data_IF_356281335718
#
_entry.id   IF_356281335718
#
_cell.length_a   1.000
_cell.length_b   1.000
_cell.length_c   1.000
_cell.angle_alpha   90.00
_cell.angle_beta   90.00
_cell.angle_gamma   90.00
#
_symmetry.space_group_name_H-M   'P 1'
#
loop_
_entity.id
_entity.type
_entity.pdbx_description
1 polymer ?
#
# COMPACT_ATOMS: atom_id res chain seq x y z
N UNK A 1 5.96 -16.18 -21.12
CA UNK A 1 4.89 -15.02 -19.85
C UNK A 1 6.51 -14.29 -19.37
N UNK A 2 6.78 -13.46 -19.18
CA UNK A 2 7.70 -12.88 -18.68
C UNK A 2 7.07 -13.12 -16.82
N UNK A 3 7.85 -13.20 -15.82
CA UNK A 3 7.94 -13.18 -14.46
C UNK A 3 7.70 -12.03 -14.01
N UNK A 4 5.96 -11.40 -13.65
CA UNK A 4 6.63 -9.87 -12.97
C UNK A 4 6.33 -10.12 -11.62
N UNK A 5 7.31 -9.19 -11.17
CA UNK A 5 7.67 -9.37 -9.64
C UNK A 5 6.98 -7.81 -8.87
N UNK A 6 6.25 -7.67 -7.90
CA UNK A 6 5.88 -6.44 -7.33
C UNK A 6 6.36 -6.45 -5.75
N UNK A 7 7.63 -5.67 -5.07
CA UNK A 7 8.22 -5.07 -4.56
C UNK A 7 7.28 -3.91 -3.52
N UNK A 8 6.61 -4.54 -2.18
CA UNK A 8 5.74 -4.03 -1.66
C UNK A 8 6.36 -3.69 -0.07
N UNK A 9 6.12 -2.72 0.44
CA UNK A 9 6.24 -2.18 1.54
C UNK A 9 5.01 -1.72 2.73
N UNK A 10 4.59 -2.60 3.64
CA UNK A 10 3.12 -1.53 4.83
C UNK A 10 3.45 -0.56 5.34
N UNK A 11 2.54 0.02 4.85
CA UNK A 11 2.30 1.73 5.56
C UNK A 11 2.82 1.26 7.39
N UNK A 12 3.81 2.31 7.45
CA UNK A 12 4.18 2.67 8.87
C UNK A 12 3.08 3.27 10.15
N UNK A 13 3.38 3.35 11.57
CA UNK A 13 2.12 4.17 11.90
C UNK A 13 2.49 5.52 11.72
N UNK A 14 3.67 5.51 11.18
CA UNK A 14 4.04 7.37 10.99
C UNK A 14 3.39 8.02 9.58
N UNK A 15 2.96 6.95 8.99
CA UNK A 15 2.58 7.32 7.12
C UNK A 15 1.32 8.13 7.72
N UNK A 16 0.68 8.43 8.76
CA UNK A 16 -0.15 10.11 9.18
C UNK A 16 0.65 11.43 9.21
N UNK A 17 2.06 11.16 9.59
CA UNK A 17 2.79 12.63 8.77
C UNK A 17 3.27 12.61 7.69
N UNK A 18 2.75 11.68 6.78
CA UNK A 18 3.43 11.29 5.35
C UNK A 18 3.27 13.30 4.69
N UNK A 19 4.82 13.75 4.02
CA UNK A 19 4.86 14.57 3.45
C UNK A 19 4.10 14.89 2.12
N UNK A 20 3.01 15.70 2.61
CA UNK A 20 2.21 15.80 1.32
C UNK A 20 1.47 17.45 1.00
N UNK A 21 1.84 17.83 -0.15
CA UNK A 21 0.85 19.52 -0.32
C UNK A 21 -0.65 19.01 -0.24
N UNK A 22 -1.02 18.06 -0.09
CA UNK A 22 -2.76 17.89 0.20
C UNK A 22 -3.45 18.46 1.32
N UNK A 23 -4.46 19.85 1.07
CA UNK A 23 -5.07 20.14 2.13
C UNK A 23 -5.35 19.21 2.94
N UNK A 24 -5.73 18.15 2.98
CA UNK A 24 -6.38 17.12 4.08
C UNK A 24 -5.30 16.08 4.40
N UNK A 25 -4.32 16.61 4.57
CA UNK A 25 -2.81 15.45 4.32
C UNK A 25 -3.16 15.01 6.37
N UNK A 26 -4.04 15.98 6.88
CA UNK A 26 -3.93 15.38 8.33
C UNK A 26 -4.94 14.90 8.67
N UNK A 27 -5.59 14.00 7.42
CA UNK A 27 -7.07 13.61 7.86
C UNK A 27 -6.65 12.10 7.60
N UNK A 28 -5.05 11.49 7.89
CA UNK A 28 -4.31 10.01 7.01
C UNK A 28 -5.23 9.09 8.18
N UNK A 29 -6.00 8.03 7.81
CA UNK A 29 -6.27 7.24 8.77
C UNK A 29 -5.86 5.64 8.43
N UNK A 30 -4.34 5.16 9.73
CA UNK A 30 -3.34 4.51 9.54
C UNK A 30 -4.26 3.32 9.22
N UNK A 31 -5.29 2.57 9.73
CA UNK A 31 -5.98 1.77 10.15
C UNK A 31 -6.62 1.32 8.36
N UNK A 32 -6.94 2.46 7.72
CA UNK A 32 -7.83 2.39 6.42
C UNK A 32 -6.85 2.35 5.58
N UNK A 33 -5.64 2.96 5.90
CA UNK A 33 -4.43 2.65 4.58
C UNK A 33 -3.76 1.29 4.74
N UNK A 34 -3.79 0.36 6.04
CA UNK A 34 -3.40 -0.82 6.07
C UNK A 34 -4.47 -1.79 5.19
N UNK A 35 -5.89 -1.51 5.82
CA UNK A 35 -6.89 -1.96 5.08
C UNK A 35 -6.94 -2.09 3.01
N UNK A 36 -6.63 -0.59 3.18
CA UNK A 36 -5.77 -0.57 1.33
C UNK A 36 -5.00 -1.10 0.80
N UNK A 37 -3.99 -1.27 1.54
CA UNK A 37 -2.78 -2.02 1.49
C UNK A 37 -3.12 -3.31 1.17
N UNK A 38 -3.76 -3.46 1.79
CA UNK A 38 -3.83 -5.72 2.37
C UNK A 38 -4.71 -5.61 1.34
N UNK A 39 -5.76 -5.11 0.53
CA UNK A 39 -6.39 -5.18 -0.61
C UNK A 39 -5.34 -5.14 -1.95
N UNK A 40 -4.76 -4.27 -2.05
CA UNK A 40 -3.95 -4.21 -3.40
C UNK A 40 -3.09 -5.23 -3.04
N UNK A 41 -2.25 -6.04 -2.21
CA UNK A 41 -1.51 -6.93 -2.25
C UNK A 41 -2.25 -8.61 -2.56
N UNK A 42 -3.67 -8.26 -2.14
CA UNK A 42 -4.57 -9.28 -2.43
C UNK A 42 -5.06 -9.32 -4.32
N UNK A 43 -5.31 -8.46 -4.76
CA UNK A 43 -5.77 -8.49 -6.25
C UNK A 43 -4.10 -8.34 -7.08
N UNK A 44 -3.27 -8.18 -6.46
CA UNK A 44 -1.43 -8.19 -7.14
C UNK A 44 -1.44 -9.91 -7.45
N UNK A 45 -1.61 -10.55 -6.56
CA UNK A 45 -1.46 -11.97 -6.01
C UNK A 45 -2.47 -12.87 -7.02
N UNK A 46 -3.98 -12.12 -7.19
CA UNK A 46 -5.09 -12.53 -7.55
C UNK A 46 -4.68 -12.83 -9.15
N UNK A 47 -4.14 -11.80 -9.98
CA UNK A 47 -3.44 -11.25 -10.85
C UNK A 47 -2.20 -12.04 -11.26
N UNK A 48 -2.12 -12.68 -10.81
CA UNK A 48 -0.87 -14.09 -10.98
C UNK A 48 0.62 -12.94 -10.56
N UNK A 49 0.66 -12.06 -10.54
CA UNK A 49 2.11 -11.15 -9.58
C UNK A 49 2.63 -11.62 -8.56
N UNK A 50 4.05 -12.08 -8.70
CA UNK A 50 4.92 -12.74 -7.42
C UNK A 50 4.75 -11.16 -6.74
N UNK A 51 4.81 -11.45 -5.42
CA UNK A 51 4.79 -9.68 -4.43
C UNK A 51 5.63 -10.61 -3.47
N UNK A 52 6.83 -9.34 -3.21
CA UNK A 52 7.73 -9.54 -1.86
C UNK A 52 7.28 -8.25 -1.20
N UNK A 53 7.19 -8.69 0.14
CA UNK A 53 6.70 -7.19 1.16
C UNK A 53 7.43 -7.29 2.30
#
# INVERSE_FOLDING_TARGET
MSRTIAFVRKPGFSFIRAISSHPERHTINVERALSQHQKYVSILKENGIEVVA
#
